data_IF_393830340503
#
_entry.id   IF_393830340503
#
_cell.length_a   1.000
_cell.length_b   1.000
_cell.length_c   1.000
_cell.angle_alpha   90.00
_cell.angle_beta   90.00
_cell.angle_gamma   90.00
#
_symmetry.space_group_name_H-M   'P 1'
#
loop_
_entity.id
_entity.type
_entity.pdbx_description
1 polymer ?
#
# COMPACT_ATOMS: atom_id res chain seq x y z
N UNK A 1 8.86 -2.68 13.54
CA UNK A 1 8.91 -2.68 11.84
C UNK A 1 8.87 -0.86 11.43
N UNK A 2 9.61 -0.88 10.23
CA UNK A 2 9.60 0.31 9.41
C UNK A 2 8.64 0.22 8.31
N UNK A 3 7.94 1.30 8.24
CA UNK A 3 6.89 1.45 6.77
C UNK A 3 7.84 2.99 6.40
N UNK A 4 8.16 2.83 4.71
CA UNK A 4 8.50 3.50 4.56
C UNK A 4 8.10 3.84 3.04
N UNK A 5 7.57 5.42 2.94
CA UNK A 5 6.99 5.76 1.35
C UNK A 5 7.85 5.99 0.66
N UNK A 6 8.07 4.78 -0.38
CA UNK A 6 8.67 5.36 -1.12
C UNK A 6 8.87 6.41 -2.17
N UNK A 7 7.34 6.33 -2.67
CA UNK A 7 6.92 7.16 -3.75
C UNK A 7 4.94 7.74 -3.27
N UNK A 8 4.94 9.03 -2.80
CA UNK A 8 3.62 9.55 -2.99
C UNK A 8 3.68 10.81 -4.03
N UNK A 9 2.49 11.36 -3.94
CA UNK A 9 2.75 12.68 -5.18
C UNK A 9 2.99 13.92 -4.59
N UNK A 10 3.76 14.02 -3.23
CA UNK A 10 4.56 15.06 -2.09
C UNK A 10 5.64 14.57 -1.78
N UNK A 11 6.67 15.29 -1.96
CA UNK A 11 7.74 14.86 -2.04
C UNK A 11 8.68 15.30 0.29
N UNK A 12 9.47 14.68 0.16
CA UNK A 12 10.27 15.45 1.71
C UNK A 12 11.35 16.11 0.66
N UNK A 13 12.04 16.91 1.43
CA UNK A 13 13.34 17.44 0.84
C UNK A 13 14.29 17.08 0.16
N UNK A 14 14.58 16.76 -0.73
CA UNK A 14 15.66 16.16 -1.07
C UNK A 14 15.37 14.69 -1.79
N UNK A 15 13.96 14.18 -1.65
CA UNK A 15 13.60 13.09 -2.82
C UNK A 15 12.34 13.47 -4.00
N UNK A 16 12.44 12.64 -4.60
CA UNK A 16 11.51 12.69 -5.87
C UNK A 16 10.37 12.43 -5.58
N UNK A 17 9.48 12.88 -6.66
CA UNK A 17 8.07 12.18 -7.00
C UNK A 17 7.31 11.81 -8.11
N UNK A 18 6.31 11.38 -8.37
CA UNK A 18 6.25 11.05 -9.20
C UNK A 18 4.53 11.09 -8.81
N UNK A 19 3.37 10.89 -9.68
CA UNK A 19 2.08 10.66 -9.46
C UNK A 19 2.39 8.90 -9.25
N UNK A 20 2.31 8.62 -8.34
CA UNK A 20 2.27 7.42 -7.78
C UNK A 20 2.26 6.99 -6.61
N UNK A 21 2.26 5.59 -5.84
CA UNK A 21 2.12 5.15 -4.82
C UNK A 21 3.45 3.83 -4.65
N UNK A 22 3.88 3.83 -3.53
CA UNK A 22 5.14 2.92 -3.26
C UNK A 22 5.29 3.01 -1.62
N UNK A 23 5.54 2.07 -0.92
CA UNK A 23 5.51 1.43 0.41
C UNK A 23 6.31 0.56 0.70
N UNK A 24 7.93 0.32 1.33
CA UNK A 24 8.04 -0.34 1.66
C UNK A 24 7.94 -1.25 2.86
N UNK A 25 7.44 -2.01 3.93
CA UNK A 25 7.02 -2.59 4.86
C UNK A 25 8.12 -3.69 5.48
N UNK A 26 9.43 -3.39 6.24
CA UNK A 26 10.26 -4.36 6.40
C UNK A 26 10.72 -4.84 4.58
N UNK A 27 10.72 -5.98 4.25
CA UNK A 27 10.85 -6.75 2.88
C UNK A 27 10.36 -6.85 2.40
N UNK A 28 8.72 -6.28 2.79
CA UNK A 28 7.49 -6.34 1.66
C UNK A 28 7.25 -5.11 0.91
N UNK A 29 7.52 -4.79 -0.52
CA UNK A 29 6.96 -3.77 -1.25
C UNK A 29 5.48 -3.74 -1.57
N UNK A 30 4.67 -3.07 -1.40
CA UNK A 30 3.59 -2.67 -1.79
C UNK A 30 3.41 -1.87 -2.81
N UNK A 31 3.29 -2.11 -4.14
CA UNK A 31 2.90 -0.85 -5.39
C UNK A 31 4.56 -1.08 -5.58
N UNK A 32 4.86 0.05 -6.83
CA UNK A 32 6.11 0.57 -7.41
C UNK A 32 6.07 1.66 -7.72
N UNK A 33 5.24 2.67 -7.70
CA UNK A 33 5.08 3.84 -8.37
C UNK A 33 5.09 3.64 -10.37
N UNK A 34 4.68 5.03 -10.50
CA UNK A 34 5.18 5.59 -12.00
C UNK A 34 6.40 5.01 -12.33
N UNK A 35 7.16 5.50 -12.19
CA UNK A 35 8.59 5.72 -12.48
C UNK A 35 9.99 4.74 -11.71
N UNK A 36 10.37 3.74 -12.30
CA UNK A 36 10.65 3.19 -11.66
C UNK A 36 12.37 4.14 -10.95
N UNK A 37 13.08 5.18 -12.15
CA UNK A 37 14.02 5.96 -11.46
C UNK A 37 13.93 6.75 -10.30
N UNK A 38 12.79 6.76 -9.99
CA UNK A 38 11.76 7.47 -8.62
C UNK A 38 12.14 6.89 -7.71
N UNK A 39 11.67 5.42 -7.71
CA UNK A 39 12.06 4.62 -6.70
C UNK A 39 13.44 3.86 -6.64
N UNK A 40 14.28 4.26 -7.31
CA UNK A 40 15.56 4.08 -7.53
C UNK A 40 16.20 4.53 -6.58
N UNK A 41 16.27 6.12 -6.97
CA UNK A 41 16.69 7.21 -6.94
C UNK A 41 16.13 7.84 -4.67
N UNK A 42 14.74 7.27 -4.73
CA UNK A 42 13.95 7.01 -3.49
C UNK A 42 14.92 6.66 -2.36
N UNK A 43 14.71 5.37 -2.80
CA UNK A 43 15.09 4.12 -1.88
C UNK A 43 16.73 4.03 -1.48
N UNK A 44 17.61 5.04 -2.45
CA UNK A 44 18.69 5.10 -2.67
C UNK A 44 18.83 6.34 -1.25
N UNK A 45 18.09 7.29 -1.29
CA UNK A 45 18.28 8.66 -0.76
C UNK A 45 17.61 8.38 0.94
N UNK A 46 17.32 7.42 1.06
CA UNK A 46 16.10 6.93 2.27
C UNK A 46 17.03 5.56 2.89
N UNK A 47 18.64 5.10 2.10
CA UNK A 47 18.94 4.42 2.87
C UNK A 47 18.25 2.84 3.01
N UNK A 48 17.52 2.56 2.08
CA UNK A 48 16.91 1.59 2.24
C UNK A 48 17.19 0.71 0.88
N UNK A 49 17.05 -0.73 0.91
CA UNK A 49 17.39 -1.69 -0.20
C UNK A 49 16.49 -2.49 -0.49
N UNK A 50 16.04 -2.31 -2.18
CA UNK A 50 15.17 -2.95 -2.91
C UNK A 50 15.30 -4.10 -3.46
N UNK A 51 16.97 -4.87 -2.97
CA UNK A 51 17.60 -6.67 -3.32
C UNK A 51 17.19 -6.99 -2.50
N UNK A 52 16.43 -8.40 -2.79
CA UNK A 52 16.84 -9.56 -1.36
C UNK A 52 14.76 -8.99 -0.67
N UNK A 53 14.39 -8.70 -1.60
CA UNK A 53 12.70 -8.53 -0.76
C UNK A 53 12.17 -9.97 -0.79
N UNK A 54 11.20 -9.60 0.67
CA UNK A 54 10.37 -11.10 0.93
C UNK A 54 9.24 -11.66 -0.87
N UNK A 55 8.84 -10.97 -0.70
CA UNK A 55 7.58 -10.76 -1.58
C UNK A 55 7.22 -9.21 -2.25
N UNK A 56 6.49 -9.29 -3.45
CA UNK A 56 5.73 -7.72 -3.64
C UNK A 56 4.44 -8.10 -3.59
N UNK A 57 3.84 -6.98 -3.43
CA UNK A 57 2.39 -6.82 -3.32
C UNK A 57 2.16 -5.88 -4.75
N UNK A 58 1.27 -6.46 -5.43
CA UNK A 58 0.72 -4.93 -6.79
C UNK A 58 -1.13 -4.89 -5.59
N UNK A 59 -1.56 -3.80 -5.58
CA UNK A 59 -3.35 -3.50 -5.22
C UNK A 59 -3.63 -3.82 -6.07
N UNK A 60 -3.54 -3.15 -7.70
CA UNK A 60 -4.53 -3.08 -8.84
C UNK A 60 -3.61 -2.78 -10.20
N UNK A 61 -3.96 -2.81 -10.94
CA UNK A 61 -3.74 -2.43 -12.79
C UNK A 61 -3.49 -1.70 -13.19
N UNK A 62 -3.17 -0.19 -12.17
CA UNK A 62 -2.91 1.32 -13.13
C UNK A 62 -1.30 1.21 -13.13
N UNK A 63 -0.81 1.94 -14.07
CA UNK A 63 0.33 2.14 -14.15
C UNK A 63 1.06 2.96 -13.19
N UNK A 64 0.55 3.75 -12.68
CA UNK A 64 0.75 4.57 -11.25
C UNK A 64 0.89 3.64 -9.86
N UNK A 65 0.89 2.61 -10.28
CA UNK A 65 0.95 1.41 -9.18
C UNK A 65 2.20 0.47 -9.74
N UNK A 66 2.35 0.20 -10.68
CA UNK A 66 3.57 -1.09 -11.55
C UNK A 66 4.39 -0.57 -12.15
N UNK A 67 4.59 0.40 -12.38
CA UNK A 67 5.90 1.21 -13.17
C UNK A 67 6.81 1.12 -13.02
N UNK A 68 7.08 0.76 -11.34
CA UNK A 68 8.53 0.57 -11.07
C UNK A 68 8.98 -1.06 -11.10
N UNK A 69 7.33 -1.85 -11.26
CA UNK A 69 7.80 -3.16 -10.82
C UNK A 69 8.95 -4.04 -12.04
N UNK A 70 9.34 -3.84 -13.13
CA UNK A 70 9.96 -4.42 -14.13
C UNK A 70 11.62 -4.49 -13.35
N UNK A 71 11.95 -3.14 -12.77
CA UNK A 71 13.01 -2.60 -12.12
C UNK A 71 13.11 -3.71 -10.91
N UNK A 72 12.01 -3.43 -10.56
CA UNK A 72 11.77 -4.42 -9.13
C UNK A 72 12.26 -5.96 -9.69
N UNK A 73 11.65 -6.64 -10.28
CA UNK A 73 11.75 -7.65 -10.64
C UNK A 73 13.50 -7.81 -10.93
N UNK A 74 14.13 -6.82 -12.15
CA UNK A 74 15.54 -7.01 -12.30
C UNK A 74 16.62 -7.22 -11.17
N UNK A 75 16.21 -6.85 -9.80
CA UNK A 75 16.72 -6.65 -8.69
C UNK A 75 16.03 -8.07 -8.02
N UNK A 76 15.07 -8.57 -8.63
CA UNK A 76 14.92 -9.98 -6.59
C UNK A 76 13.87 -10.03 -8.19
N UNK A 77 14.96 -11.50 -9.87
CA UNK A 77 14.68 -12.52 -10.25
C UNK A 77 14.08 -13.74 -9.27
N UNK A 78 12.57 -14.14 -10.05
CA UNK A 78 11.73 -15.16 -9.11
C UNK A 78 11.10 -14.32 -8.27
N UNK A 79 11.16 -13.15 -7.54
CA UNK A 79 10.20 -12.16 -6.34
C UNK A 79 8.76 -13.12 -6.87
N UNK A 80 8.30 -13.42 -5.87
CA UNK A 80 6.71 -13.52 -5.71
C UNK A 80 5.52 -12.31 -5.69
N UNK A 81 5.09 -12.22 -6.59
CA UNK A 81 4.36 -11.14 -6.75
C UNK A 81 2.73 -11.52 -6.29
N UNK A 82 2.12 -10.93 -5.81
CA UNK A 82 0.86 -11.10 -4.91
C UNK A 82 0.01 -9.88 -5.68
N UNK A 83 -1.00 -10.31 -6.67
CA UNK A 83 -1.57 -9.35 -7.34
C UNK A 83 -3.07 -10.04 -7.87
N UNK A 84 -4.04 -8.91 -8.48
CA UNK A 84 -5.08 -9.70 -8.66
C UNK A 84 -4.99 -10.15 -10.17
N UNK A 85 -5.74 -11.47 -10.90
CA UNK A 85 -5.55 -12.27 -11.97
C UNK A 85 -5.36 -11.69 -13.11
N UNK A 86 -5.93 -10.26 -13.37
CA UNK A 86 -6.01 -9.73 -15.25
C UNK A 86 -4.21 -10.16 -15.60
N UNK A 87 -3.49 -9.58 -14.33
CA UNK A 87 -2.24 -8.86 -15.02
C UNK A 87 -0.69 -10.26 -14.88
N UNK A 88 -1.09 -11.43 -14.78
CA UNK A 88 -0.67 -12.43 -14.01
C UNK A 88 0.43 -12.92 -15.54
N UNK A 89 0.16 -12.47 -16.99
CA UNK A 89 1.02 -12.79 -17.76
C UNK A 89 2.14 -11.79 -18.03
N UNK A 90 1.65 -10.36 -17.80
CA UNK A 90 2.84 -9.34 -17.30
C UNK A 90 3.62 -9.50 -16.65
N UNK A 91 3.64 -9.74 -15.26
CA UNK A 91 4.85 -10.07 -13.94
C UNK A 91 5.23 -11.16 -14.21
N UNK A 92 4.91 -12.49 -15.22
CA UNK A 92 5.65 -13.58 -15.73
C UNK A 92 6.63 -12.84 -16.72
N UNK A 93 6.21 -11.68 -17.46
CA UNK A 93 7.26 -11.28 -18.29
C UNK A 93 8.19 -10.34 -17.92
N UNK A 94 8.43 -10.00 -17.12
CA UNK A 94 8.94 -8.97 -15.85
C UNK A 94 9.74 -9.83 -15.13
N UNK A 95 9.33 -11.36 -14.81
CA UNK A 95 10.26 -12.14 -14.18
C UNK A 95 9.83 -12.28 -12.30
N UNK A 96 8.74 -12.22 -12.51
CA UNK A 96 8.02 -12.58 -11.03
C UNK A 96 7.85 -13.87 -11.19
N UNK A 97 7.33 -14.28 -10.01
CA UNK A 97 6.51 -15.80 -9.92
C UNK A 97 4.96 -15.20 -9.08
N UNK A 98 3.83 -14.96 -10.05
CA UNK A 98 3.11 -14.33 -9.88
C UNK A 98 2.14 -14.83 -8.84
N UNK A 99 1.37 -14.68 -7.76
CA UNK A 99 0.38 -15.65 -6.91
C UNK A 99 -0.82 -14.12 -7.19
N UNK A 100 -1.95 -15.14 -7.80
CA UNK A 100 -3.37 -14.63 -7.98
C UNK A 100 -3.91 -14.67 -7.03
N UNK A 101 -4.57 -12.67 -6.24
CA UNK A 101 -5.04 -12.74 -4.88
C UNK A 101 -6.15 -12.67 -5.46
N UNK A 102 -7.42 -14.23 -4.88
CA UNK A 102 -8.81 -13.96 -5.31
C UNK A 102 -9.89 -13.81 -3.91
N UNK A 103 -9.56 -14.32 -2.72
CA UNK A 103 -9.95 -13.93 -1.96
C UNK A 103 -9.48 -13.53 -0.43
N UNK A 104 -9.95 -13.01 0.45
CA UNK A 104 -9.60 -12.62 2.00
C UNK A 104 -8.63 -14.28 2.39
N UNK A 105 -7.57 -13.79 3.19
CA UNK A 105 -6.93 -14.83 3.90
C UNK A 105 -5.55 -14.27 4.01
N UNK A 106 -4.60 -15.58 4.33
CA UNK A 106 -3.21 -15.25 4.77
C UNK A 106 -2.52 -15.64 4.05
N UNK A 107 -1.26 -14.47 3.38
CA UNK A 107 -0.76 -15.01 1.77
C UNK A 107 0.91 -14.94 2.87
N UNK A 108 1.05 -14.90 3.81
CA UNK A 108 2.51 -15.14 4.02
C UNK A 108 1.98 -15.46 6.02
N UNK A 109 3.01 -15.42 6.72
CA UNK A 109 3.22 -15.53 8.51
C UNK A 109 2.61 -13.81 8.34
N UNK A 110 1.52 -13.72 9.04
CA UNK A 110 1.07 -12.72 9.85
C UNK A 110 0.94 -11.80 8.95
N UNK A 111 0.63 -11.98 7.32
CA UNK A 111 -0.07 -10.91 6.26
C UNK A 111 -1.24 -11.62 5.34
N UNK A 112 -2.07 -10.26 5.63
CA UNK A 112 -3.59 -10.79 5.19
C UNK A 112 -3.28 -9.97 3.80
N UNK A 113 -4.91 -10.60 2.77
CA UNK A 113 -5.50 -10.14 1.83
C UNK A 113 -6.72 -9.59 2.31
N UNK A 114 -7.24 -8.01 1.89
CA UNK A 114 -8.80 -8.75 1.71
C UNK A 114 -9.03 -9.42 0.64
N UNK A 115 -8.25 -10.03 -0.67
CA UNK A 115 -8.81 -10.48 -1.51
C UNK A 115 -9.38 -8.96 -2.70
N UNK A 116 -9.34 -9.89 -3.77
CA UNK A 116 -9.34 -8.96 -5.04
C UNK A 116 -11.10 -7.93 -4.67
N UNK A 117 -11.54 -7.80 -3.93
CA UNK A 117 -12.87 -7.14 -4.10
C UNK A 117 -12.87 -6.09 -5.30
N UNK A 118 -14.33 -6.57 -5.57
CA UNK A 118 -14.77 -6.07 -7.34
C UNK A 118 -14.12 -6.98 -8.24
N UNK A 119 -13.48 -8.18 -8.26
CA UNK A 119 -11.99 -8.45 -9.02
C UNK A 119 -10.85 -7.98 -9.36
N UNK A 120 -10.48 -6.75 -8.81
CA UNK A 120 -9.94 -5.51 -9.25
C UNK A 120 -8.95 -5.32 -8.43
N UNK A 121 -9.15 -4.97 -7.32
CA UNK A 121 -8.05 -4.02 -6.34
C UNK A 121 -8.16 -4.97 -4.51
N UNK A 122 -6.89 -5.33 -4.04
CA UNK A 122 -7.08 -5.76 -2.58
C UNK A 122 -5.83 -4.84 -1.86
N UNK A 123 -5.80 -5.25 -0.35
CA UNK A 123 -5.39 -4.38 0.71
C UNK A 123 -4.49 -5.72 1.12
N UNK A 124 -3.51 -5.25 1.54
CA UNK A 124 -3.29 -5.88 2.21
C UNK A 124 -2.92 -5.66 4.12
N UNK A 125 -2.88 -6.63 5.18
CA UNK A 125 -2.93 -6.09 6.78
C UNK A 125 -1.71 -6.95 7.02
N UNK A 126 -0.37 -6.55 7.73
CA UNK A 126 0.44 -6.81 8.82
C UNK A 126 0.63 -6.60 10.18
N UNK A 127 0.61 -7.75 10.56
CA UNK A 127 0.82 -7.62 12.01
C UNK A 127 2.16 -6.86 12.69
N UNK A 128 2.29 -5.78 13.61
CA UNK A 128 3.49 -5.31 14.15
C UNK A 128 2.88 -5.22 15.57
N UNK A 129 3.93 -4.59 16.06
CA UNK A 129 4.18 -4.29 17.56
C UNK A 129 3.50 -3.94 17.95
N UNK A 130 2.95 -2.41 17.30
CA UNK A 130 1.61 -1.65 17.60
C UNK A 130 0.27 -2.11 17.06
N UNK A 131 0.09 -3.54 16.41
CA UNK A 131 -1.04 -3.61 15.90
C UNK A 131 -1.27 -4.06 14.44
N UNK A 132 -2.17 -3.95 14.25
CA UNK A 132 -2.31 -4.47 12.68
C UNK A 132 -2.41 -3.14 11.64
N UNK A 133 -1.52 -3.40 10.81
CA UNK A 133 -1.27 -2.11 9.81
C UNK A 133 -2.04 -2.82 8.54
N UNK A 134 -3.00 -1.87 8.07
CA UNK A 134 -3.63 -2.22 6.64
C UNK A 134 -3.44 -1.06 5.90
N UNK A 135 -2.40 -1.66 4.63
CA UNK A 135 -1.94 -0.80 3.68
C UNK A 135 -3.05 -0.71 2.03
N UNK A 136 -3.22 0.21 1.86
CA UNK A 136 -4.05 0.23 0.64
C UNK A 136 -3.31 0.76 -0.78
N UNK A 137 -3.81 0.76 -1.86
CA UNK A 137 -3.17 1.23 -3.05
C UNK A 137 -4.43 2.44 -3.40
N UNK A 138 -5.22 2.58 -4.44
CA UNK A 138 -6.37 3.73 -4.45
C UNK A 138 -7.51 3.44 -3.66
N UNK A 139 -7.89 2.35 -3.10
CA UNK A 139 -9.23 1.87 -2.58
C UNK A 139 -10.14 2.36 -3.55
N UNK A 140 -10.64 1.73 -4.94
CA UNK A 140 -11.27 2.03 -5.91
C UNK A 140 -12.69 1.41 -5.19
N UNK A 141 -12.76 -0.12 -4.75
CA UNK A 141 -13.78 -0.92 -4.22
C UNK A 141 -14.45 0.05 -2.67
N UNK A 142 -13.43 0.61 -1.93
CA UNK A 142 -13.05 1.50 -1.10
C UNK A 142 -12.74 0.84 0.35
N UNK A 143 -11.84 2.15 0.98
CA UNK A 143 -11.13 2.03 1.85
C UNK A 143 -11.44 1.53 3.00
N UNK A 144 -12.83 1.57 3.19
CA UNK A 144 -13.97 1.15 4.21
C UNK A 144 -13.81 -0.30 4.67
N UNK A 145 -14.43 -0.76 2.74
CA UNK A 145 -14.36 -2.16 2.56
C UNK A 145 -13.53 -2.81 2.57
N UNK A 146 -12.46 -2.66 1.61
CA UNK A 146 -10.77 -3.20 1.58
C UNK A 146 -10.15 -3.64 3.21
N UNK A 147 -10.37 -2.56 4.01
CA UNK A 147 -10.01 -2.47 5.50
C UNK A 147 -10.68 -3.46 6.26
N UNK A 148 -11.97 -3.48 6.10
CA UNK A 148 -12.89 -4.42 6.61
C UNK A 148 -12.53 -5.92 6.44
N UNK A 149 -12.11 -6.18 4.94
CA UNK A 149 -12.24 -7.70 4.33
C UNK A 149 -10.77 -7.96 4.79
N UNK A 150 -9.77 -7.18 5.25
CA UNK A 150 -8.53 -7.37 5.67
C UNK A 150 -8.38 -7.48 7.65
N UNK A 151 -9.63 -6.45 8.22
CA UNK A 151 -9.90 -7.06 9.83
C UNK A 151 -10.69 -8.57 9.79
N UNK A 152 -11.36 -8.84 8.93
CA UNK A 152 -12.04 -10.20 8.96
C UNK A 152 -11.19 -11.10 8.77
N UNK A 153 -10.47 -11.10 7.75
CA UNK A 153 -8.93 -12.02 7.25
C UNK A 153 -7.95 -12.54 8.81
N UNK A 154 -7.56 -11.51 9.06
CA UNK A 154 -6.64 -11.20 10.52
C UNK A 154 -7.20 -11.75 11.62
N UNK A 155 -9.01 -11.37 11.86
CA UNK A 155 -9.42 -12.00 13.20
C UNK A 155 -9.36 -10.78 14.24
N UNK A 156 -9.29 -9.58 13.36
CA UNK A 156 -8.52 -8.50 14.58
C UNK A 156 -10.41 -7.54 13.92
N UNK A 157 -9.96 -6.75 15.73
CA UNK A 157 -11.49 -5.99 15.86
C UNK A 157 -11.23 -4.58 14.79
N UNK A 158 -9.51 -4.06 15.03
CA UNK A 158 -9.34 -3.02 14.73
C UNK A 158 -8.32 -2.62 14.40
N UNK A 159 -7.94 -1.90 12.93
CA UNK A 159 -6.42 -1.81 12.60
C UNK A 159 -5.67 -0.64 13.46
N UNK A 160 -4.58 -0.92 13.57
CA UNK A 160 -4.04 0.29 14.28
C UNK A 160 -3.59 1.54 13.19
N UNK A 161 -3.27 1.09 11.99
CA UNK A 161 -3.50 2.09 11.20
C UNK A 161 -3.65 1.54 9.98
N UNK A 162 -4.29 2.76 8.92
CA UNK A 162 -4.43 2.46 8.00
C UNK A 162 -4.06 3.69 6.79
N UNK A 163 -3.43 3.01 5.46
CA UNK A 163 -2.82 3.96 5.03
C UNK A 163 -2.12 3.29 3.67
N UNK A 164 -2.67 5.00 2.19
CA UNK A 164 -2.37 4.63 1.48
C UNK A 164 -3.39 5.74 0.57
N UNK A 165 -3.95 5.61 -0.56
CA UNK A 165 -4.80 5.96 -1.55
C UNK A 165 -6.15 5.78 -0.76
N UNK A 166 -6.90 6.96 -0.64
CA UNK A 166 -8.65 6.09 -1.07
C UNK A 166 -9.37 7.03 -1.69
N UNK A 167 -9.01 7.20 -3.03
CA UNK A 167 -9.97 7.39 -4.21
C UNK A 167 -10.65 8.51 -4.51
N UNK A 168 -10.41 9.52 -3.76
CA UNK A 168 -11.62 10.82 -3.38
C UNK A 168 -13.19 10.02 -2.68
N UNK A 169 -12.88 9.31 -1.52
CA UNK A 169 -14.07 8.77 -0.94
C UNK A 169 -14.72 9.70 -0.74
N UNK A 170 -16.72 9.30 -0.53
CA UNK A 170 -17.75 10.09 0.24
C UNK A 170 -16.84 10.13 1.54
N UNK A 171 -17.78 11.63 1.89
CA UNK A 171 -17.40 11.47 3.26
C UNK A 171 -17.48 10.35 4.74
N UNK A 172 -18.48 9.52 4.22
CA UNK A 172 -19.14 8.54 5.42
C UNK A 172 -18.24 7.33 5.22
N UNK A 173 -17.62 7.17 4.06
CA UNK A 173 -16.20 6.00 3.97
C UNK A 173 -15.32 6.39 4.87
N UNK A 174 -14.74 7.47 5.04
CA UNK A 174 -14.22 8.14 6.03
C UNK A 174 -14.67 8.08 7.51
N UNK A 175 -15.91 7.83 8.15
CA UNK A 175 -16.59 7.70 8.97
C UNK A 175 -16.65 6.16 9.70
N UNK A 176 -16.97 5.61 8.38
CA UNK A 176 -16.94 4.19 8.18
C UNK A 176 -15.45 3.94 9.04
N UNK A 177 -14.40 4.11 8.62
CA UNK A 177 -12.69 3.51 8.48
C UNK A 177 -12.69 4.36 9.81
N UNK A 178 -13.33 5.61 10.58
CA UNK A 178 -12.81 6.01 11.77
C UNK A 178 -12.86 5.11 12.88
N UNK A 179 -14.21 5.07 12.78
CA UNK A 179 -14.39 3.66 13.30
C UNK A 179 -14.03 2.03 13.84
N UNK A 180 -13.02 1.90 12.38
CA UNK A 180 -12.36 0.61 13.00
C UNK A 180 -10.85 0.81 12.19
N UNK A 181 -10.27 1.97 13.14
CA UNK A 181 -8.85 2.21 12.92
C UNK A 181 -8.23 2.97 14.06
N UNK A 182 -7.32 3.39 14.42
CA UNK A 182 -6.64 3.99 15.39
C UNK A 182 -6.19 5.15 14.86
N UNK A 183 -5.83 5.03 14.10
CA UNK A 183 -4.77 6.15 12.88
C UNK A 183 -5.35 5.99 11.12
N UNK A 184 -5.32 7.28 10.88
CA UNK A 184 -5.67 7.44 9.15
C UNK A 184 -4.62 8.15 8.52
N UNK A 185 -3.79 7.97 7.80
CA UNK A 185 -3.11 8.50 6.73
C UNK A 185 -3.42 7.98 5.34
N UNK A 186 -4.62 9.20 5.13
CA UNK A 186 -4.71 9.60 3.52
C UNK A 186 -3.42 9.53 2.60
N UNK A 187 -2.92 9.03 1.65
CA UNK A 187 -2.13 9.25 1.13
C UNK A 187 -2.57 9.73 -0.86
N UNK A 188 -1.64 9.47 -1.61
CA UNK A 188 -1.78 9.61 -3.21
C UNK A 188 -3.55 10.61 -3.35
N UNK A 189 -3.97 9.39 -4.42
CA UNK A 189 -5.24 9.60 -4.72
C UNK A 189 -6.42 9.97 -4.03
N UNK A 190 -5.97 10.22 -2.56
CA UNK A 190 -7.11 10.24 -1.63
C UNK A 190 -8.10 11.64 -1.99
N UNK A 191 -7.09 12.39 -2.62
CA UNK A 191 -7.50 14.43 -2.66
C UNK A 191 -7.53 15.06 -1.43
N UNK A 192 -7.77 16.16 -2.02
CA UNK A 192 -7.62 17.40 -0.42
C UNK A 192 -8.92 17.16 0.57
N UNK A 193 -9.70 16.85 -0.16
CA UNK A 193 -11.39 17.03 0.73
C UNK A 193 -11.34 15.60 1.43
N UNK A 194 -11.16 14.75 1.68
CA UNK A 194 -10.41 13.80 1.84
C UNK A 194 -9.37 13.95 3.28
N UNK A 195 -8.30 14.24 2.97
CA UNK A 195 -7.01 15.13 3.33
C UNK A 195 -7.81 15.86 4.52
N UNK A 196 -8.18 17.11 4.55
CA UNK A 196 -8.55 17.97 5.42
C UNK A 196 -9.96 17.14 5.92
N UNK A 197 -10.67 16.68 5.58
CA UNK A 197 -11.66 15.94 6.66
C UNK A 197 -11.68 14.95 7.64
N UNK A 198 -10.78 14.00 7.40
CA UNK A 198 -9.89 13.09 8.11
C UNK A 198 -9.01 14.62 9.02
N UNK A 199 -8.15 15.39 9.00
CA UNK A 199 -7.62 16.31 9.50
C UNK A 199 -8.32 17.01 10.99
N UNK A 200 -9.60 17.54 10.11
CA UNK A 200 -10.40 18.22 11.11
C UNK A 200 -11.24 17.92 12.03
N UNK A 201 -11.67 16.36 11.39
CA UNK A 201 -13.35 15.96 12.29
C UNK A 201 -12.22 14.62 13.01
N UNK A 202 -11.05 14.06 12.80
CA UNK A 202 -10.46 12.96 13.65
C UNK A 202 -9.10 13.12 13.76
N UNK A 203 -8.68 14.60 14.28
CA UNK A 203 -7.84 15.43 14.41
C UNK A 203 -6.45 14.22 14.84
N UNK A 204 -6.90 13.48 16.19
CA UNK A 204 -6.09 12.69 16.82
C UNK A 204 -5.84 11.77 16.23
N UNK A 205 -6.67 11.08 15.11
CA UNK A 205 -6.29 9.88 14.28
C UNK A 205 -5.24 10.21 13.02
N UNK A 206 -5.40 11.68 12.84
CA UNK A 206 -4.59 11.82 11.40
C UNK A 206 -3.35 11.51 11.27
N UNK A 207 -2.53 10.85 10.24
CA UNK A 207 -1.07 10.69 10.24
C UNK A 207 -0.62 11.67 8.57
N UNK A 208 -0.24 12.95 9.34
CA UNK A 208 0.64 13.21 7.71
C UNK A 208 1.42 12.55 7.39
N UNK A 209 1.52 11.76 5.91
CA UNK A 209 2.55 11.30 5.25
C UNK A 209 2.84 12.12 3.67
N UNK A 210 3.62 11.52 3.39
CA UNK A 210 4.63 12.08 1.93
C UNK A 210 5.59 11.12 1.81
N UNK A 211 6.10 11.42 0.63
CA UNK A 211 7.92 10.50 0.10
C UNK A 211 8.87 10.95 1.15
N UNK A 212 9.13 9.76 1.77
CA UNK A 212 10.30 9.78 2.41
C UNK A 212 9.82 9.26 3.87
N UNK A 213 8.52 9.60 4.13
CA UNK A 213 8.07 9.75 5.53
C UNK A 213 8.04 8.22 6.02
N UNK A 214 8.76 8.26 7.01
CA UNK A 214 9.24 6.37 7.64
C UNK A 214 8.03 6.73 9.19
N UNK A 215 6.98 5.63 9.38
CA UNK A 215 6.50 5.20 10.43
C UNK A 215 7.08 3.86 10.62
N UNK A 216 7.29 4.12 12.37
CA UNK A 216 8.06 2.39 13.62
C UNK A 216 6.41 1.76 13.91
N UNK A 217 6.25 0.89 13.45
CA UNK A 217 5.41 0.01 13.65
C UNK A 217 5.49 -1.10 14.29
#
# INVERSE_FOLDING_TARGET
MKLVVLNDNVPSKGLKNDWGWSILAGKILFDADTNPLVLAYNSKVLGVELKGLKFAVLSHWHYDHYGGLPYVAELNPGLKLYAPLEGMPMAMRWGFNPVPVMSPGEIDKRVYTSGALDNFEHAIGIETSSGLVVIVGCSHPGVDRLSRAVLEASGYERAYLVIGGFHSPPLWRIDNLAEMTELIAPAHCSGDMAKEYVKRKYKEKFVSVRTGTIIEV
#
